data_IF_172075063490
#
_entry.id   IF_172075063490
#
_cell.length_a   1.000
_cell.length_b   1.000
_cell.length_c   1.000
_cell.angle_alpha   90.00
_cell.angle_beta   90.00
_cell.angle_gamma   90.00
#
_symmetry.space_group_name_H-M   'P 1'
#
loop_
_entity.id
_entity.type
_entity.pdbx_description
1 polymer ?
#
# COMPACT_ATOMS: atom_id res chain seq x y z
N UNK A 1 -4.58 -46.96 23.87
CA UNK A 1 -4.71 -45.08 23.19
C UNK A 1 -3.49 -44.50 23.15
N UNK A 2 -3.03 -44.26 22.24
CA UNK A 2 -1.25 -43.33 22.56
C UNK A 2 -1.78 -41.69 22.62
N UNK A 3 -1.14 -41.06 23.90
CA UNK A 3 -1.27 -39.63 23.69
C UNK A 3 -0.23 -38.92 23.28
N UNK A 4 -1.08 -37.99 22.41
CA UNK A 4 -0.15 -36.77 21.58
C UNK A 4 0.03 -36.37 22.68
N UNK A 5 1.84 -36.28 22.30
CA UNK A 5 2.16 -34.95 23.58
C UNK A 5 1.86 -33.52 22.43
N UNK A 6 1.22 -32.49 23.49
CA UNK A 6 0.90 -31.54 23.35
C UNK A 6 2.62 -30.99 23.10
N UNK A 7 2.62 -29.93 21.48
CA UNK A 7 3.76 -29.73 21.04
C UNK A 7 3.55 -28.30 21.92
N UNK A 8 4.48 -27.75 22.90
CA UNK A 8 4.99 -26.53 23.21
C UNK A 8 5.68 -26.11 22.41
N UNK A 9 4.94 -25.51 21.23
CA UNK A 9 5.97 -24.55 20.36
C UNK A 9 5.77 -23.56 20.97
N UNK A 10 7.14 -22.45 21.28
CA UNK A 10 7.20 -21.22 21.55
C UNK A 10 6.12 -20.15 20.93
N UNK A 11 5.77 -19.37 22.10
CA UNK A 11 5.06 -18.06 22.26
C UNK A 11 6.07 -16.94 22.26
N UNK A 12 7.59 -17.48 22.31
CA UNK A 12 8.09 -16.26 22.26
C UNK A 12 8.12 -16.06 20.79
N UNK A 13 7.69 -16.71 19.44
CA UNK A 13 7.99 -16.53 18.13
C UNK A 13 6.75 -16.17 17.30
N UNK A 14 5.74 -15.87 18.42
CA UNK A 14 4.63 -15.01 18.30
C UNK A 14 5.02 -13.65 18.47
N UNK A 15 5.35 -13.22 19.42
CA UNK A 15 5.63 -11.85 19.66
C UNK A 15 6.87 -11.46 18.88
N UNK A 16 7.65 -11.86 18.84
CA UNK A 16 8.92 -11.51 17.54
C UNK A 16 7.93 -11.06 16.53
N UNK A 17 7.16 -12.44 15.57
CA UNK A 17 6.89 -12.01 14.04
C UNK A 17 5.83 -10.99 14.26
N UNK A 18 5.05 -10.46 15.83
CA UNK A 18 3.88 -9.62 15.79
C UNK A 18 4.84 -8.22 15.09
N UNK A 19 5.86 -7.78 15.99
CA UNK A 19 6.75 -6.77 16.05
C UNK A 19 7.31 -6.77 14.52
N UNK A 20 7.61 -7.93 14.23
CA UNK A 20 8.06 -7.50 12.38
C UNK A 20 7.42 -7.01 11.87
N UNK A 21 6.07 -7.68 12.11
CA UNK A 21 4.92 -7.10 10.96
C UNK A 21 4.37 -5.98 10.92
N UNK A 22 4.58 -5.07 12.38
CA UNK A 22 4.16 -4.20 12.70
C UNK A 22 4.86 -2.97 12.25
N UNK A 23 6.55 -3.32 12.30
CA UNK A 23 7.22 -2.83 11.50
C UNK A 23 7.65 -2.59 10.03
N UNK A 24 7.62 -3.41 9.26
CA UNK A 24 7.43 -3.72 7.92
C UNK A 24 5.75 -2.77 7.64
N UNK A 25 4.88 -3.02 8.35
CA UNK A 25 3.45 -2.27 8.13
C UNK A 25 4.22 -0.44 7.97
N UNK A 26 4.54 0.02 9.31
CA UNK A 26 4.58 1.19 9.55
C UNK A 26 5.86 1.84 8.65
N UNK A 27 6.72 0.95 8.12
CA UNK A 27 7.87 1.71 7.09
C UNK A 27 7.12 1.39 5.78
N UNK A 28 6.54 0.05 5.31
CA UNK A 28 5.80 0.72 4.17
C UNK A 28 5.00 1.60 3.78
N UNK A 29 3.72 1.76 4.89
CA UNK A 29 2.97 2.94 5.15
C UNK A 29 3.37 4.55 4.96
N UNK A 30 4.16 4.47 5.68
CA UNK A 30 5.12 5.93 6.57
C UNK A 30 5.72 6.03 5.47
N UNK A 31 6.38 5.43 4.04
CA UNK A 31 7.18 5.85 3.03
C UNK A 31 6.34 6.21 2.01
N UNK A 32 5.16 5.40 1.85
CA UNK A 32 4.07 5.73 0.99
C UNK A 32 3.40 7.20 1.09
N UNK A 33 3.14 7.45 2.31
CA UNK A 33 2.98 8.95 2.79
C UNK A 33 3.85 9.61 2.77
N UNK A 34 4.73 9.75 2.73
CA UNK A 34 5.91 10.56 3.31
C UNK A 34 6.09 11.15 1.42
N UNK A 35 6.08 9.99 0.65
CA UNK A 35 6.34 10.39 -0.45
C UNK A 35 5.27 11.00 -0.98
N UNK A 36 3.43 10.76 -1.06
CA UNK A 36 2.59 11.38 -1.24
C UNK A 36 2.89 12.87 -0.14
N UNK A 37 3.17 13.12 0.57
CA UNK A 37 3.07 14.12 1.28
C UNK A 37 4.06 15.13 0.44
N UNK A 38 5.57 14.61 0.61
CA UNK A 38 6.52 15.52 -0.10
C UNK A 38 6.47 16.06 -1.34
N UNK A 39 5.79 15.22 -2.38
CA UNK A 39 4.78 15.36 -3.48
C UNK A 39 4.20 16.61 -3.59
N UNK A 40 3.13 16.66 -2.48
CA UNK A 40 2.20 17.06 -2.72
C UNK A 40 2.54 18.93 -2.30
N UNK A 41 3.70 18.74 -0.95
CA UNK A 41 4.33 20.02 -0.65
C UNK A 41 5.30 20.70 -1.98
N UNK A 42 6.07 20.06 -2.56
CA UNK A 42 7.04 20.41 -3.72
C UNK A 42 5.96 20.82 -4.81
N UNK A 43 4.58 20.37 -5.22
CA UNK A 43 3.51 20.94 -6.18
C UNK A 43 2.78 22.41 -5.58
N UNK A 44 2.97 22.42 -4.22
CA UNK A 44 2.56 24.13 -3.60
C UNK A 44 3.81 24.96 -3.64
N UNK A 45 4.51 24.82 -3.14
CA UNK A 45 6.39 25.52 -4.22
C UNK A 45 6.27 26.23 -5.19
N UNK A 46 6.16 25.40 -6.41
CA UNK A 46 5.91 25.61 -7.69
C UNK A 46 4.93 26.88 -8.32
N UNK A 47 3.43 26.62 -7.75
CA UNK A 47 2.41 27.02 -7.70
C UNK A 47 1.26 26.99 -6.63
N UNK A 48 0.29 27.55 -6.41
CA UNK A 48 -0.88 27.48 -5.27
C UNK A 48 -1.72 26.16 -6.01
N UNK A 49 -1.91 26.79 -7.49
CA UNK A 49 -2.36 26.01 -8.70
C UNK A 49 -2.42 24.45 -8.21
N UNK A 50 -0.96 24.60 -9.04
CA UNK A 50 -0.38 22.79 -8.73
C UNK A 50 -0.66 22.47 -7.53
N UNK A 51 -0.68 22.92 -6.35
CA UNK A 51 -0.61 22.34 -5.01
C UNK A 51 -1.80 22.26 -4.76
N UNK A 52 -2.82 22.53 -5.06
CA UNK A 52 -4.21 22.71 -5.05
C UNK A 52 -4.91 20.98 -5.91
N UNK A 53 -4.54 21.04 -7.09
CA UNK A 53 -4.47 19.85 -7.99
C UNK A 53 -4.61 18.68 -7.25
N UNK A 54 -2.24 18.48 -7.24
CA UNK A 54 -2.04 18.15 -6.25
C UNK A 54 -2.91 17.07 -4.83
N UNK A 55 -3.35 17.94 -4.22
CA UNK A 55 -3.78 17.74 -3.06
C UNK A 55 -4.63 17.05 -3.21
N UNK A 56 -5.70 17.60 -4.65
CA UNK A 56 -7.39 17.03 -4.52
C UNK A 56 -6.76 15.55 -5.52
N UNK A 57 -5.94 15.32 -6.12
CA UNK A 57 -5.53 13.93 -6.89
C UNK A 57 -5.46 13.60 -5.52
N UNK A 58 -4.23 13.67 -4.64
CA UNK A 58 -3.99 12.96 -3.60
C UNK A 58 -5.54 12.30 -2.56
N UNK A 59 -6.09 12.90 -2.07
CA UNK A 59 -7.18 12.64 -1.78
C UNK A 59 -8.54 12.03 -2.41
N UNK A 60 -8.39 11.76 -4.15
CA UNK A 60 -9.36 11.37 -4.93
C UNK A 60 -9.81 9.74 -4.56
N UNK A 61 -8.34 9.30 -4.65
CA UNK A 61 -8.49 7.62 -4.56
C UNK A 61 -9.24 7.28 -3.01
N UNK A 62 -9.05 7.95 -2.19
CA UNK A 62 -9.33 7.79 -0.47
C UNK A 62 -10.93 8.28 -1.16
N UNK A 63 -10.80 9.31 -1.13
CA UNK A 63 -12.60 10.00 -0.81
C UNK A 63 -13.27 8.80 -1.75
N UNK A 64 -13.42 8.37 -2.95
CA UNK A 64 -13.61 7.06 -3.65
C UNK A 64 -13.93 6.16 -2.80
N UNK A 65 -12.72 5.43 -1.94
CA UNK A 65 -12.57 4.27 -1.31
C UNK A 65 -13.77 4.59 -0.10
N UNK A 66 -13.67 5.50 0.50
CA UNK A 66 -14.76 5.55 2.17
C UNK A 66 -16.33 5.76 0.85
N UNK A 67 -16.28 6.32 -0.44
CA UNK A 67 -17.98 6.45 -0.95
C UNK A 67 -18.27 5.00 -1.39
N UNK A 68 -17.41 4.45 -1.76
CA UNK A 68 -17.67 2.63 -2.06
C UNK A 68 -18.17 1.97 -0.69
N UNK A 69 -17.28 2.02 0.35
CA UNK A 69 -16.86 1.43 1.03
C UNK A 69 -18.49 1.67 2.61
N UNK A 70 -18.92 3.04 2.43
CA UNK A 70 -19.92 3.52 3.66
C UNK A 70 -20.75 4.05 2.57
N UNK A 71 -20.60 4.49 1.71
CA UNK A 71 -22.04 5.08 1.06
C UNK A 71 -22.60 4.03 -0.08
N UNK A 72 -22.01 3.56 -0.77
CA UNK A 72 -22.16 3.04 -1.70
C UNK A 72 -22.65 1.15 -1.65
N UNK A 73 -21.91 0.84 -0.25
CA UNK A 73 -22.21 -0.21 0.70
C UNK A 73 -22.46 -1.60 -0.63
N UNK A 74 -21.02 -1.60 -1.60
CA UNK A 74 -20.80 -2.17 -2.62
C UNK A 74 -20.57 -3.70 -2.09
N UNK A 75 -21.88 -4.74 -2.22
CA UNK A 75 -21.65 -6.26 -2.39
C UNK A 75 -20.77 -6.44 -2.94
N UNK A 76 -19.30 -6.46 -2.93
CA UNK A 76 -18.49 -7.16 -3.80
C UNK A 76 -18.63 -8.72 -3.04
N UNK A 77 -19.17 -9.63 -4.17
CA UNK A 77 -18.92 -10.87 -3.99
C UNK A 77 -17.74 -11.13 -3.49
N UNK A 78 -17.93 -11.79 -2.31
CA UNK A 78 -16.57 -11.91 -1.50
C UNK A 78 -16.24 -13.66 -1.96
N UNK A 79 -16.68 -14.34 -3.01
CA UNK A 79 -16.66 -15.49 -3.29
C UNK A 79 -15.38 -15.96 -3.41
N UNK A 80 -14.54 -16.65 -2.50
CA UNK A 80 -13.15 -16.87 -2.21
C UNK A 80 -12.74 -16.94 -3.05
N UNK A 81 -12.35 -16.42 -3.87
CA UNK A 81 -11.18 -15.95 -5.23
C UNK A 81 -9.82 -16.01 -3.99
N UNK A 82 -9.53 -17.60 -3.78
CA UNK A 82 -8.13 -17.62 -3.15
C UNK A 82 -6.81 -17.33 -3.46
N UNK A 83 -7.15 -16.04 -4.28
CA UNK A 83 -5.92 -15.28 -5.00
C UNK A 83 -4.67 -15.93 -4.42
N UNK A 84 -3.61 -16.40 -4.68
CA UNK A 84 -2.65 -16.66 -3.31
C UNK A 84 -2.03 -15.47 -2.85
N UNK A 85 -1.59 -15.25 -1.88
CA UNK A 85 -1.00 -14.59 -1.09
C UNK A 85 0.27 -13.92 -1.98
N UNK A 86 1.05 -14.17 -2.83
CA UNK A 86 2.34 -14.21 -3.25
C UNK A 86 1.52 -12.93 -4.69
N UNK A 87 0.59 -13.41 -5.42
CA UNK A 87 0.15 -12.42 -6.32
C UNK A 87 0.40 -11.54 -5.74
N UNK A 88 -0.12 -11.29 -4.17
CA UNK A 88 -0.14 -9.19 -3.77
C UNK A 88 0.80 -8.96 -3.54
N UNK A 89 1.51 -9.70 -2.95
CA UNK A 89 3.45 -9.63 -3.23
C UNK A 89 3.77 -9.12 -4.14
N UNK A 90 3.95 -10.54 -5.37
CA UNK A 90 4.20 -9.81 -6.51
C UNK A 90 3.61 -8.32 -7.51
N UNK A 91 2.36 -8.31 -7.61
CA UNK A 91 1.73 -7.06 -7.94
C UNK A 91 2.35 -5.55 -7.37
N UNK A 92 2.11 -5.38 -5.94
CA UNK A 92 2.88 -4.41 -5.27
C UNK A 92 4.41 -4.44 -5.45
N UNK A 93 4.99 -5.48 -5.78
CA UNK A 93 6.20 -4.92 -6.08
C UNK A 93 6.29 -4.32 -7.40
N UNK A 94 6.15 -5.17 -8.59
CA UNK A 94 6.05 -4.31 -10.04
C UNK A 94 5.51 -3.00 -10.35
N UNK A 95 4.22 -3.10 -9.38
CA UNK A 95 3.41 -1.78 -9.07
C UNK A 95 4.20 -0.43 -8.36
N UNK A 96 4.76 -0.60 -7.35
CA UNK A 96 5.89 0.37 -6.85
C UNK A 96 6.88 0.71 -7.42
N UNK A 97 7.70 -0.40 -8.07
CA UNK A 97 9.02 -0.32 -9.17
C UNK A 97 8.20 0.61 -10.11
N UNK A 98 7.24 0.51 -10.82
CA UNK A 98 6.53 1.48 -12.27
C UNK A 98 6.18 2.69 -11.47
N UNK A 99 5.55 2.89 -10.00
CA UNK A 99 5.52 4.36 -9.45
C UNK A 99 6.52 4.96 -9.28
N UNK A 100 7.78 4.40 -8.81
CA UNK A 100 8.75 4.97 -8.42
C UNK A 100 9.55 5.32 -9.78
N UNK A 101 9.49 3.96 -10.56
CA UNK A 101 10.28 4.77 -12.34
C UNK A 101 9.48 5.97 -12.86
N UNK A 102 8.03 6.16 -12.44
CA UNK A 102 7.84 7.25 -13.29
C UNK A 102 8.52 8.46 -12.31
N UNK A 103 8.11 8.30 -11.10
CA UNK A 103 8.40 9.35 -9.79
C UNK A 103 9.61 10.29 -10.56
N UNK A 104 10.67 9.19 -11.17
CA UNK A 104 12.05 9.48 -10.88
C UNK A 104 12.70 10.32 -12.26
N UNK A 105 11.67 9.79 -12.93
CA UNK A 105 11.47 10.42 -14.67
C UNK A 105 11.05 11.32 -15.08
N UNK A 106 9.54 12.01 -13.94
CA UNK A 106 8.37 13.42 -14.48
C UNK A 106 9.22 14.73 -14.17
N UNK A 107 9.75 15.57 -15.05
CA UNK A 107 10.29 16.75 -15.14
C UNK A 107 8.88 17.81 -15.20
N UNK A 108 7.49 17.30 -15.46
CA UNK A 108 6.36 18.52 -15.45
C UNK A 108 5.22 18.17 -14.73
N UNK A 109 4.71 19.45 -14.24
CA UNK A 109 3.87 19.98 -13.34
C UNK A 109 2.80 20.11 -13.70
N UNK A 110 2.26 19.72 -14.98
CA UNK A 110 0.69 19.85 -15.32
C UNK A 110 -0.73 18.81 -14.84
N UNK A 111 -0.07 17.54 -14.30
CA UNK A 111 -1.05 16.08 -13.81
C UNK A 111 -0.14 15.97 -12.96
N UNK A 112 -0.37 15.62 -11.87
CA UNK A 112 -0.34 15.30 -10.67
C UNK A 112 -0.66 13.55 -10.44
N UNK A 113 0.20 12.73 -11.79
CA UNK A 113 0.23 11.45 -11.79
C UNK A 113 0.62 10.97 -10.54
N UNK A 114 2.24 11.33 -9.69
CA UNK A 114 2.66 10.90 -8.69
C UNK A 114 1.59 10.88 -7.63
N UNK A 115 1.20 11.67 -6.89
CA UNK A 115 0.21 11.70 -5.94
C UNK A 115 -0.85 10.66 -5.97
N UNK A 116 -1.17 10.86 -7.32
CA UNK A 116 -2.89 9.71 -7.77
C UNK A 116 -2.09 8.36 -7.80
N UNK A 117 -0.64 8.26 -8.43
CA UNK A 117 -0.38 7.02 -8.24
C UNK A 117 -0.09 6.12 -6.57
N UNK A 118 0.55 7.34 -5.43
CA UNK A 118 0.88 7.30 -4.52
C UNK A 118 -0.75 6.90 -3.81
N UNK A 119 -1.46 8.08 -3.56
CA UNK A 119 -2.62 7.81 -3.24
C UNK A 119 -3.53 6.36 -3.95
N UNK A 120 -3.57 5.74 -4.86
CA UNK A 120 -4.14 5.02 -5.17
C UNK A 120 -3.55 4.11 -4.77
N UNK A 121 -2.32 3.41 -4.64
CA UNK A 121 -1.58 2.52 -3.84
C UNK A 121 -2.31 2.21 -2.47
N UNK A 122 -2.11 3.61 -1.34
CA UNK A 122 -2.26 3.30 -0.20
C UNK A 122 -4.17 3.03 0.09
N UNK A 123 -4.96 3.09 -1.14
CA UNK A 123 -6.44 2.94 -0.86
C UNK A 123 -6.86 1.78 -1.72
N UNK A 124 -5.65 0.75 -2.62
CA UNK A 124 -6.07 -0.30 -2.74
C UNK A 124 -5.74 -1.26 -1.50
N UNK A 125 -4.24 -0.87 -0.71
CA UNK A 125 -4.29 -1.69 0.46
C UNK A 125 -5.23 -1.58 1.65
N UNK A 126 -5.64 -0.75 1.80
CA UNK A 126 -6.57 -0.32 2.57
C UNK A 126 -7.86 -0.74 2.24
N UNK A 127 -8.29 -1.10 0.68
CA UNK A 127 -9.46 -2.09 0.57
C UNK A 127 -9.06 -3.32 0.75
N UNK A 128 -8.17 -3.67 0.22
CA UNK A 128 -7.61 -5.18 0.79
C UNK A 128 -7.74 -6.02 1.87
N UNK A 129 -7.41 -4.90 2.98
CA UNK A 129 -7.58 -5.14 4.54
C UNK A 129 -8.78 -5.16 4.66
N UNK A 130 -9.56 -4.65 4.08
CA UNK A 130 -11.09 -4.37 4.43
C UNK A 130 -11.76 -5.30 3.89
N UNK A 131 -11.67 -5.68 2.42
CA UNK A 131 -12.20 -6.73 2.06
C UNK A 131 -11.62 -8.08 2.06
N UNK A 132 -10.81 -8.44 2.24
CA UNK A 132 -10.09 -10.06 2.36
C UNK A 132 -9.81 -10.06 4.10
N UNK A 133 -10.31 -8.85 4.67
CA UNK A 133 -10.21 -9.81 6.10
C UNK A 133 -9.01 -10.50 6.69
N UNK A 134 -8.08 -10.14 5.69
CA UNK A 134 -6.79 -10.70 6.16
C UNK A 134 -5.44 -10.35 6.06
N UNK A 135 -5.49 -9.76 7.79
CA UNK A 135 -3.80 -9.08 7.92
C UNK A 135 -2.61 -9.40 7.02
N UNK A 136 -2.68 -10.73 6.85
CA UNK A 136 -1.45 -11.43 5.90
C UNK A 136 -1.52 -10.73 4.43
N UNK A 137 -2.20 -10.44 3.78
CA UNK A 137 -2.75 -10.01 2.57
C UNK A 137 -2.03 -8.72 2.69
N UNK A 138 -2.28 -7.87 3.32
CA UNK A 138 -1.58 -6.38 4.06
C UNK A 138 -0.89 -6.58 3.51
N UNK A 139 0.46 -7.56 4.91
CA UNK A 139 1.38 -7.70 4.96
C UNK A 139 2.10 -7.92 3.67
N UNK A 140 1.36 -9.14 2.95
CA UNK A 140 2.36 -9.12 1.29
C UNK A 140 2.36 -7.98 0.98
N UNK A 141 0.86 -7.13 0.92
CA UNK A 141 1.21 -5.64 0.23
C UNK A 141 2.29 -4.85 0.38
N UNK A 142 2.52 -4.81 1.91
CA UNK A 142 3.47 -3.94 2.49
C UNK A 142 5.08 -4.58 2.05
N UNK A 143 4.91 -5.84 1.89
CA UNK A 143 6.44 -6.32 1.65
C UNK A 143 6.91 -6.50 0.25
N UNK A 144 5.87 -6.29 -0.51
CA UNK A 144 5.91 -6.10 -1.89
C UNK A 144 6.29 -4.54 -2.40
N UNK A 145 5.86 -3.73 -1.47
CA UNK A 145 6.02 -2.42 -1.43
C UNK A 145 7.85 -1.80 -1.11
N UNK A 146 7.90 -2.54 0.06
CA UNK A 146 9.33 -1.85 0.23
C UNK A 146 10.51 -2.56 -0.77
N UNK A 147 9.90 -3.97 -1.04
CA UNK A 147 10.75 -4.75 -2.01
C UNK A 147 11.09 -4.33 -3.56
N UNK A 148 9.39 -3.42 -3.61
CA UNK A 148 9.67 -3.13 -5.07
C UNK A 148 10.32 -1.62 -5.20
N UNK A 149 10.74 -1.38 -3.83
CA UNK A 149 11.04 0.39 -3.58
C UNK A 149 12.87 0.25 -3.53
N UNK A 150 13.28 -1.12 -2.86
CA UNK A 150 14.78 -1.13 -2.61
C UNK A 150 14.96 -1.98 -4.35
N UNK A 151 14.31 -2.24 -4.92
CA UNK A 151 14.47 -3.00 -6.20
C UNK A 151 14.38 -1.66 -7.56
N UNK A 152 13.64 -0.81 -7.62
CA UNK A 152 13.64 0.86 -8.19
C UNK A 152 14.82 1.37 -7.72
N UNK A 153 15.55 1.53 -6.58
CA UNK A 153 16.53 2.17 -6.08
C UNK A 153 17.60 1.40 -6.81
N UNK A 154 17.85 0.30 -6.97
CA UNK A 154 19.04 -0.50 -7.51
C UNK A 154 19.07 -0.43 -9.06
N UNK A 155 17.66 -0.27 -9.63
CA UNK A 155 17.58 -0.16 -11.27
C UNK A 155 17.60 0.95 -12.23
N UNK A 156 17.15 2.06 -11.58
CA UNK A 156 16.79 3.47 -11.51
C UNK A 156 18.07 4.22 -10.79
#
# INVERSE_FOLDING_TARGET
>A
MQSRPRQSSSDWTKGSKGLVSFFVLFLAVGFLLYQLFSSVVFAFDYSTGSGVRSLAAALFPLTVLVYLGFIARLQVPTRESRAPIINSFVIFLFWTMLVLGIDLNNQTAYFPIEELLYSFTLASMLWRYKYRGSFKALLACCYGVLAGALAAIIIF
#
